data_IF_493626968819
#
_entry.id   IF_493626968819
#
_cell.length_a   1.000
_cell.length_b   1.000
_cell.length_c   1.000
_cell.angle_alpha   90.00
_cell.angle_beta   90.00
_cell.angle_gamma   90.00
#
_symmetry.space_group_name_H-M   'P 1'
#
loop_
_entity.id
_entity.type
_entity.pdbx_description
1 polymer ?
#
# COMPACT_ATOMS: atom_id res chain seq x y z
N UNK A 1 18.09 2.31 10.21
CA UNK A 1 18.05 1.70 9.29
C UNK A 1 17.15 1.62 7.90
N UNK A 2 18.48 1.16 7.22
CA UNK A 2 17.88 1.56 5.44
C UNK A 2 17.11 0.10 5.26
N UNK A 3 16.22 -0.08 4.38
CA UNK A 3 15.78 -1.55 3.71
C UNK A 3 16.06 -1.05 2.26
N UNK A 4 16.85 -2.02 1.57
CA UNK A 4 17.30 -2.31 0.32
C UNK A 4 16.31 -3.32 -0.46
N UNK A 5 15.02 -3.17 -1.38
CA UNK A 5 14.95 -3.85 -2.28
C UNK A 5 15.01 -4.14 -3.46
N UNK A 6 15.26 -5.44 -4.36
CA UNK A 6 15.14 -5.00 -5.72
C UNK A 6 13.85 -4.90 -6.25
N UNK A 7 13.89 -4.12 -7.49
CA UNK A 7 12.42 -4.18 -7.96
C UNK A 7 12.27 -4.96 -8.64
N UNK A 8 11.14 -5.44 -8.10
CA UNK A 8 10.19 -6.79 -8.71
C UNK A 8 9.59 -7.13 -10.69
N UNK A 9 10.27 -7.65 -11.29
CA UNK A 9 10.14 -7.38 -12.58
C UNK A 9 8.89 -8.29 -13.13
N UNK A 10 8.38 -7.79 -13.69
CA UNK A 10 7.16 -8.40 -14.78
C UNK A 10 7.22 -8.45 -16.02
N UNK A 11 6.65 -9.46 -16.58
CA UNK A 11 6.46 -9.85 -18.45
C UNK A 11 5.60 -8.55 -18.80
N UNK A 12 5.83 -7.52 -19.99
CA UNK A 12 4.89 -6.75 -19.82
C UNK A 12 4.27 -7.14 -21.16
N UNK A 13 4.31 -8.20 -21.87
CA UNK A 13 3.41 -9.09 -23.08
C UNK A 13 3.99 -9.03 -24.39
N UNK A 14 5.21 -8.08 -24.28
CA UNK A 14 5.30 -7.63 -25.19
C UNK A 14 6.86 -8.02 -25.98
N UNK A 15 7.62 -8.94 -24.67
CA UNK A 15 8.79 -9.67 -24.83
C UNK A 15 9.91 -8.65 -24.21
N UNK A 16 9.24 -7.69 -23.72
CA UNK A 16 10.05 -6.72 -22.45
C UNK A 16 9.54 -7.18 -21.22
N UNK A 17 10.37 -6.29 -20.15
CA UNK A 17 9.76 -6.08 -18.54
C UNK A 17 9.45 -4.62 -18.39
N UNK A 18 8.97 -5.00 -17.16
CA UNK A 18 8.39 -3.55 -16.43
C UNK A 18 9.04 -4.00 -14.96
N UNK A 19 9.25 -2.93 -14.37
CA UNK A 19 9.51 -3.10 -12.74
C UNK A 19 9.12 -2.27 -12.14
N UNK A 20 8.46 -3.13 -10.73
CA UNK A 20 8.09 -2.37 -9.65
C UNK A 20 8.53 -2.13 -7.79
N UNK A 21 8.35 -1.14 -7.55
CA UNK A 21 9.19 -1.28 -6.03
C UNK A 21 7.85 -2.18 -5.36
N UNK A 22 8.07 -3.37 -4.81
CA UNK A 22 7.69 -4.05 -4.17
C UNK A 22 7.59 -4.55 -2.55
N UNK A 23 6.58 -3.89 -1.70
CA UNK A 23 7.04 -4.15 -0.51
C UNK A 23 6.14 -5.34 -0.12
N UNK A 24 6.15 -6.12 0.74
CA UNK A 24 5.99 -7.27 1.60
C UNK A 24 5.22 -6.63 2.63
N UNK A 25 3.61 -6.53 2.93
CA UNK A 25 3.13 -5.90 3.83
C UNK A 25 1.69 -6.79 4.42
N UNK A 26 1.50 -7.02 5.72
CA UNK A 26 -0.04 -7.15 6.60
C UNK A 26 -0.74 -5.82 6.87
N UNK A 27 -2.22 -6.07 6.48
CA UNK A 27 -2.72 -5.31 7.84
C UNK A 27 -3.67 -6.26 8.69
N UNK A 28 -4.12 -5.13 9.87
CA UNK A 28 -5.42 -5.50 10.76
C UNK A 28 -6.16 -4.70 11.21
N UNK A 29 -6.88 -4.99 11.96
CA UNK A 29 -7.99 -4.12 12.69
C UNK A 29 -7.03 -3.46 13.78
N UNK A 30 -7.37 -2.16 14.15
CA UNK A 30 -6.91 -1.31 15.47
C UNK A 30 -6.85 -2.22 16.64
N UNK A 31 -7.94 -3.27 17.14
CA UNK A 31 -7.67 -3.75 18.27
C UNK A 31 -7.22 -4.54 18.81
N UNK A 32 -6.64 -4.81 19.86
CA UNK A 32 -5.48 -5.53 20.55
C UNK A 32 -5.68 -6.92 19.99
N UNK A 33 -4.56 -7.39 19.81
CA UNK A 33 -4.58 -8.84 19.12
C UNK A 33 -5.47 -9.17 17.97
N UNK A 34 -5.96 -8.12 17.03
CA UNK A 34 -6.25 -8.75 16.26
C UNK A 34 -5.58 -9.25 14.96
N UNK A 35 -6.30 -10.73 14.51
CA UNK A 35 -5.61 -11.31 13.44
C UNK A 35 -4.95 -10.73 12.39
N UNK A 36 -3.63 -10.67 12.14
CA UNK A 36 -3.08 -9.68 10.91
C UNK A 36 -3.94 -10.55 9.31
N UNK A 37 -4.04 -10.52 8.06
CA UNK A 37 -4.10 -10.31 7.50
C UNK A 37 -2.78 -11.45 6.43
N UNK A 38 -2.65 -12.04 5.48
CA UNK A 38 -1.97 -12.78 4.97
C UNK A 38 -1.39 -11.87 4.75
N UNK A 39 -0.22 -11.94 4.34
CA UNK A 39 0.99 -11.54 3.39
C UNK A 39 1.16 -10.81 1.90
N UNK A 40 0.78 -10.06 1.48
CA UNK A 40 0.46 -8.80 0.27
C UNK A 40 1.84 -8.33 -0.23
N UNK A 41 1.59 -8.69 -1.64
CA UNK A 41 2.58 -7.35 -2.51
C UNK A 41 1.71 -6.32 -2.42
N UNK A 42 2.45 -4.97 -2.05
CA UNK A 42 2.13 -3.83 -2.23
C UNK A 42 2.80 -3.19 -3.13
N UNK A 43 2.36 -1.88 -3.99
CA UNK A 43 3.53 -1.04 -5.10
C UNK A 43 3.72 -0.12 -4.07
N UNK A 44 4.78 0.50 -3.91
CA UNK A 44 5.29 2.01 -3.77
C UNK A 44 5.26 2.64 -4.71
N UNK A 45 4.44 3.71 -4.51
CA UNK A 45 4.29 4.77 -5.81
C UNK A 45 3.60 5.95 -4.88
N UNK A 46 4.73 7.18 -5.21
CA UNK A 46 4.04 8.16 -4.50
C UNK A 46 3.46 9.57 -5.56
N UNK A 47 3.05 8.38 -6.58
CA UNK A 47 1.50 9.54 -7.35
C UNK A 47 0.36 9.14 -6.81
N UNK A 48 0.61 7.98 -5.73
CA UNK A 48 -1.23 7.59 -5.20
C UNK A 48 -1.27 9.01 -4.07
N UNK A 49 -1.75 9.41 -3.85
CA UNK A 49 -2.15 10.24 -2.23
C UNK A 49 -2.26 9.78 -1.30
N UNK A 50 -2.84 8.26 -1.16
CA UNK A 50 -3.21 7.55 0.03
C UNK A 50 -2.63 5.96 -0.48
N UNK A 51 -2.41 5.20 1.05
CA UNK A 51 -2.79 3.90 0.68
C UNK A 51 -3.64 3.47 -0.10
N UNK A 52 -4.00 2.72 -0.37
CA UNK A 52 -5.45 2.03 -0.77
C UNK A 52 -5.10 0.75 -1.20
N UNK A 53 -5.83 -0.26 -0.64
CA UNK A 53 -6.51 -1.25 -0.83
C UNK A 53 -7.12 -1.99 -1.25
N UNK A 54 -7.37 -3.35 -1.80
CA UNK A 54 -8.57 -3.76 -2.65
C UNK A 54 -9.03 -4.28 -1.09
N UNK A 55 -10.46 -4.06 -1.62
CA UNK A 55 -11.68 -4.47 -0.46
C UNK A 55 -11.50 -6.06 0.08
N UNK A 56 -11.29 -6.34 -1.18
CA UNK A 56 -11.34 -7.84 -0.34
C UNK A 56 -10.49 -8.04 1.14
N UNK A 57 -9.54 -7.38 0.82
CA UNK A 57 -8.55 -7.50 1.83
C UNK A 57 -8.72 -7.05 3.32
N UNK A 58 -9.71 -5.71 3.77
CA UNK A 58 -10.28 -5.31 4.54
C UNK A 58 -11.18 -6.39 4.93
N UNK A 59 -12.28 -6.64 4.09
CA UNK A 59 -13.05 -8.06 4.49
C UNK A 59 -12.38 -9.51 5.21
N UNK A 60 -11.43 -9.98 4.59
CA UNK A 60 -10.40 -10.85 4.94
C UNK A 60 -9.91 -10.73 6.60
N UNK A 61 -9.88 -9.17 7.17
CA UNK A 61 -9.74 -8.97 8.37
C UNK A 61 -10.85 -8.83 8.94
N UNK A 62 -12.39 -8.77 8.33
CA UNK A 62 -13.64 -8.54 9.15
C UNK A 62 -13.98 -6.99 9.04
N UNK A 63 -13.22 -6.39 8.36
CA UNK A 63 -13.59 -5.09 7.70
C UNK A 63 -14.81 -5.04 6.96
N UNK A 64 -15.93 -4.13 8.05
CA UNK A 64 -17.01 -3.87 7.06
C UNK A 64 -16.81 -2.42 6.07
N UNK A 65 -16.36 -2.88 4.92
CA UNK A 65 -16.40 -1.70 3.66
C UNK A 65 -17.04 -0.55 4.08
N UNK A 66 -18.07 -1.10 3.64
CA UNK A 66 -19.46 0.23 3.35
C UNK A 66 -19.79 1.25 4.53
N UNK A 67 -19.08 1.08 6.07
CA UNK A 67 -19.66 1.25 6.95
C UNK A 67 -18.15 2.63 7.24
N UNK A 68 -17.05 2.46 5.86
CA UNK A 68 -15.90 3.81 6.01
C UNK A 68 -16.62 5.27 5.45
N UNK A 69 -16.03 5.93 5.91
CA UNK A 69 -15.90 7.21 5.06
C UNK A 69 -15.77 7.66 3.58
N UNK A 70 -16.88 7.68 2.71
CA UNK A 70 -16.62 7.50 1.17
C UNK A 70 -15.71 8.55 0.73
N UNK A 71 -14.96 8.04 -0.27
CA UNK A 71 -13.97 8.97 -0.50
C UNK A 71 -13.96 8.73 -2.01
N UNK A 72 -14.13 9.89 -3.26
CA UNK A 72 -13.52 9.75 -4.82
C UNK A 72 -12.38 9.89 -4.66
N UNK A 73 -11.67 8.50 -5.90
CA UNK A 73 -10.42 8.68 -5.89
C UNK A 73 -10.39 8.90 -7.59
N UNK A 74 -9.14 9.43 -8.26
CA UNK A 74 -9.14 9.57 -9.61
C UNK A 74 -7.84 9.23 -10.27
N UNK A 75 -7.93 8.18 -11.67
CA UNK A 75 -6.50 7.86 -11.39
C UNK A 75 -6.64 8.70 -12.69
N UNK A 76 -5.27 8.13 -13.77
CA UNK A 76 -4.84 8.76 -15.05
C UNK A 76 -5.96 9.02 -15.88
N UNK A 77 -6.44 8.08 -16.23
CA UNK A 77 -8.12 7.75 -16.66
C UNK A 77 -8.95 9.21 -16.45
N UNK A 78 -9.04 9.41 -15.84
CA UNK A 78 -9.79 10.31 -15.28
C UNK A 78 -11.19 10.26 -14.63
N UNK A 79 -11.37 8.33 -14.63
CA UNK A 79 -12.60 7.83 -14.02
C UNK A 79 -12.45 8.02 -12.89
N UNK A 80 -13.70 8.35 -12.59
CA UNK A 80 -14.46 8.45 -10.94
C UNK A 80 -14.55 6.91 -10.19
N UNK A 81 -13.46 6.90 -9.09
CA UNK A 81 -14.05 5.33 -8.18
C UNK A 81 -14.34 5.88 -7.20
N UNK A 82 -15.27 4.99 -6.42
CA UNK A 82 -15.48 5.17 -4.96
C UNK A 82 -14.69 4.46 -4.02
N UNK A 83 -13.71 4.75 -3.09
CA UNK A 83 -13.30 4.17 -1.80
C UNK A 83 -13.62 4.54 -0.88
N UNK A 84 -13.65 3.20 0.44
CA UNK A 84 -13.88 3.98 1.74
C UNK A 84 -12.67 3.61 2.66
N UNK A 85 -12.89 4.97 3.44
CA UNK A 85 -11.78 4.95 4.63
C UNK A 85 -11.70 4.11 5.73
N UNK A 86 -10.68 3.95 6.53
CA UNK A 86 -10.83 2.98 7.70
C UNK A 86 -9.50 3.60 8.09
N UNK A 87 -9.31 3.35 9.60
CA UNK A 87 -8.53 3.05 10.35
C UNK A 87 -8.05 1.64 10.28
N UNK A 88 -6.47 1.27 10.31
CA UNK A 88 -6.30 -0.02 10.05
C UNK A 88 -4.88 0.22 10.93
N UNK A 89 -4.23 -1.18 10.94
CA UNK A 89 -2.94 -1.52 11.51
C UNK A 89 -1.91 -1.82 10.60
N UNK A 90 -0.86 -0.62 9.83
CA UNK A 90 -0.26 -1.61 8.57
C UNK A 90 1.18 -2.59 9.36
N UNK A 91 1.51 -3.52 9.10
CA UNK A 91 2.79 -3.98 9.46
C UNK A 91 3.88 -3.96 8.35
N UNK A 92 4.35 -3.27 8.47
CA UNK A 92 5.38 -3.21 7.49
C UNK A 92 7.07 -2.95 7.98
N UNK A 93 8.44 -3.27 7.53
CA UNK A 93 9.44 -3.42 7.79
C UNK A 93 9.47 -1.85 9.07
N UNK A 94 10.35 -2.28 10.35
CA UNK A 94 10.05 -1.26 11.17
C UNK A 94 9.19 -0.90 11.96
N UNK A 95 8.41 -2.20 11.81
CA UNK A 95 7.00 -2.08 13.10
C UNK A 95 5.75 -2.01 12.61
N UNK A 96 4.75 -1.62 13.69
CA UNK A 96 3.47 -1.43 13.05
C UNK A 96 3.09 -0.15 13.43
N UNK A 97 2.35 0.37 12.21
CA UNK A 97 1.96 1.85 11.98
C UNK A 97 0.14 1.88 11.83
N UNK A 98 -0.46 2.86 12.81
CA UNK A 98 -1.30 3.13 12.60
C UNK A 98 -2.03 4.48 11.06
N UNK A 99 -2.54 3.74 10.63
CA UNK A 99 -2.90 4.77 9.31
C UNK A 99 -4.36 4.57 8.75
N UNK A 100 -4.78 5.19 8.07
CA UNK A 100 -5.82 5.71 7.54
C UNK A 100 -5.65 5.69 6.26
N UNK A 101 -6.41 4.28 5.27
CA UNK A 101 -6.12 3.70 4.25
C UNK A 101 -7.51 3.28 3.64
N UNK A 102 -7.41 3.83 2.22
CA UNK A 102 -8.76 3.53 1.93
C UNK A 102 -8.87 2.42 1.21
N UNK A 103 -9.67 2.01 0.78
CA UNK A 103 -10.82 0.49 0.44
C UNK A 103 -11.46 0.45 -1.01
N UNK A 104 -11.46 -0.35 -2.00
CA UNK A 104 -11.96 -0.04 -3.37
C UNK A 104 -11.79 -1.42 -4.11
N UNK A 105 -13.35 -1.69 -4.47
CA UNK A 105 -13.74 -3.08 -5.37
C UNK A 105 -12.55 -3.17 -6.82
N UNK A 106 -12.31 -1.51 -7.28
CA UNK A 106 -12.21 -1.21 -8.27
C UNK A 106 -10.57 -1.41 -8.48
N UNK A 107 -9.95 -1.64 -7.11
CA UNK A 107 -8.25 -1.64 -7.46
C UNK A 107 -7.67 -2.81 -8.48
N UNK A 108 -6.96 -2.57 -9.56
CA UNK A 108 -6.35 -4.04 -9.92
C UNK A 108 -4.89 -4.40 -9.24
N UNK A 109 -4.66 -3.62 -8.52
CA UNK A 109 -3.83 -4.51 -7.31
C UNK A 109 -4.40 -4.40 -5.65
N UNK A 110 -3.58 -6.00 -5.33
CA UNK A 110 -3.81 -5.73 -4.03
C UNK A 110 -3.37 -4.50 -3.13
N UNK A 111 -2.89 -3.74 -3.14
CA UNK A 111 -1.95 -3.00 -2.08
C UNK A 111 -1.30 -1.59 -3.49
N UNK A 112 -1.57 -0.65 -2.86
CA UNK A 112 -0.67 0.67 -3.41
C UNK A 112 -0.29 0.91 -1.75
N UNK A 113 0.66 1.49 -1.98
CA UNK A 113 1.22 2.33 -0.97
C UNK A 113 1.29 3.78 -1.49
N UNK A 114 0.31 4.74 -0.73
CA UNK A 114 0.54 6.00 -1.06
C UNK A 114 1.56 7.32 -0.10
N UNK A 115 1.05 8.16 -0.64
CA UNK A 115 1.71 9.47 0.23
C UNK A 115 1.56 9.33 1.84
N UNK A 116 -0.29 9.69 1.98
CA UNK A 116 -0.81 9.16 3.38
C UNK A 116 -0.93 8.06 3.68
N UNK A 117 -0.59 7.54 4.85
CA UNK A 117 -0.15 6.18 5.46
C UNK A 117 0.89 5.26 5.51
N UNK A 118 1.87 6.03 4.02
CA UNK A 118 3.26 5.11 4.18
C UNK A 118 4.07 6.60 3.76
N UNK A 119 4.55 7.03 2.93
CA UNK A 119 5.62 7.83 2.72
C UNK A 119 5.49 8.93 3.65
N UNK A 120 4.56 9.45 4.66
CA UNK A 120 4.95 10.29 6.21
C UNK A 120 5.76 9.34 7.27
N UNK A 121 5.94 8.01 6.59
CA UNK A 121 6.51 6.87 7.78
C UNK A 121 7.43 6.59 7.33
N UNK A 122 8.00 6.39 5.92
CA UNK A 122 9.15 6.28 5.20
C UNK A 122 9.87 6.88 4.54
N UNK A 123 11.32 7.34 4.58
CA UNK A 123 11.78 7.89 3.42
C UNK A 123 11.98 6.43 2.33
N UNK A 124 11.58 7.05 0.77
CA UNK A 124 11.61 6.22 0.18
C UNK A 124 12.47 6.95 -1.04
N UNK A 125 13.46 6.17 -1.72
CA UNK A 125 14.26 6.34 -2.34
C UNK A 125 14.51 4.88 -3.77
N UNK A 126 14.16 5.73 -4.74
CA UNK A 126 14.04 5.22 -6.40
C UNK A 126 15.44 4.88 -6.74
N UNK A 127 15.74 3.93 -7.09
CA UNK A 127 17.57 3.59 -7.29
C UNK A 127 16.96 2.94 -8.88
N UNK A 128 16.78 3.64 -10.07
CA UNK A 128 16.70 2.62 -11.34
C UNK A 128 17.91 2.31 -11.86
N UNK A 129 18.63 2.94 -11.49
CA UNK A 129 20.64 2.41 -11.91
C UNK A 129 21.01 0.99 -11.60
N UNK A 130 20.55 1.15 -9.85
CA UNK A 130 20.81 -0.22 -9.30
C UNK A 130 19.08 -0.97 -9.26
N UNK A 131 17.95 -0.57 -10.13
CA UNK A 131 16.81 -1.42 -9.88
C UNK A 131 16.19 -1.95 -8.72
N UNK A 132 16.21 -0.57 -7.63
CA UNK A 132 16.15 -0.68 -6.46
C UNK A 132 15.41 -0.26 -5.98
N UNK A 133 15.11 -0.18 -4.77
CA UNK A 133 13.83 0.78 -3.95
C UNK A 133 14.89 0.95 -2.46
N UNK A 134 15.02 2.00 -1.93
CA UNK A 134 15.76 2.19 -0.47
C UNK A 134 14.73 2.34 0.70
N UNK A 135 13.95 2.10 1.36
CA UNK A 135 12.78 2.09 2.55
C UNK A 135 13.74 2.82 3.86
N UNK A 136 13.57 3.68 4.55
CA UNK A 136 14.08 3.99 6.02
C UNK A 136 13.16 4.38 6.79
N UNK A 137 12.91 3.50 7.63
CA UNK A 137 11.68 4.35 8.72
C UNK A 137 11.95 5.46 9.16
N UNK A 138 11.14 6.80 9.02
CA UNK A 138 11.41 8.17 9.69
C UNK A 138 10.84 7.93 11.31
N UNK A 139 11.35 8.00 11.84
CA UNK A 139 11.13 7.76 13.29
C UNK A 139 10.20 9.00 13.59
N UNK A 140 8.72 9.16 13.40
CA UNK A 140 8.11 10.45 14.49
C UNK A 140 7.26 9.39 15.40
N UNK A 141 7.83 10.21 16.76
CA UNK A 141 7.25 9.82 17.89
C UNK A 141 5.97 9.88 18.20
#
# INVERSE_FOLDING_TARGET
>A
MSLKLPYKKFPDGKGGFIFHAILHVNIALPEKNAPRSKRVEAIIDSGASRCIFHASLGRAIGLQIDNGEVEETRGVSGEVNKAYLHNIHLYAPGGIIPIRAAFSERLPVACILGMIGFFEHFKVTFDPTGQRVEIERIFQA
#
